data_IF_320300316806
#
_entry.id   IF_320300316806
#
_cell.length_a   1.000
_cell.length_b   1.000
_cell.length_c   1.000
_cell.angle_alpha   90.00
_cell.angle_beta   90.00
_cell.angle_gamma   90.00
#
_symmetry.space_group_name_H-M   'P 1'
#
loop_
_entity.id
_entity.type
_entity.pdbx_description
1 polymer ?
#
# COMPACT_ATOMS: atom_id res chain seq x y z
N UNK A 1 -8.44 -8.54 2.49
CA UNK A 1 -6.54 -8.72 3.02
C UNK A 1 -7.17 -9.19 4.27
N UNK A 2 -8.05 -8.60 5.17
CA UNK A 2 -8.52 -9.41 6.52
C UNK A 2 -8.57 -10.60 6.30
N UNK A 3 -9.53 -11.21 5.72
CA UNK A 3 -9.79 -13.19 5.73
C UNK A 3 -8.61 -13.88 6.03
N UNK A 4 -7.30 -12.80 5.04
CA UNK A 4 -6.05 -13.65 5.13
C UNK A 4 -5.11 -13.23 6.06
N UNK A 5 -5.26 -11.87 7.10
CA UNK A 5 -3.45 -11.31 7.94
C UNK A 5 -4.56 -11.16 8.85
N UNK A 6 -5.56 -11.74 9.21
CA UNK A 6 -6.93 -11.08 10.83
C UNK A 6 -6.79 -9.33 10.41
N UNK A 7 -7.78 -9.02 11.77
CA UNK A 7 -7.86 -7.94 11.85
C UNK A 7 -6.84 -6.89 12.42
N UNK A 8 -5.65 -7.55 13.06
CA UNK A 8 -4.44 -6.52 13.33
C UNK A 8 -3.38 -7.27 12.99
N UNK A 9 -2.68 -6.23 12.85
CA UNK A 9 -0.79 -6.85 12.55
C UNK A 9 -0.07 -6.04 13.59
N UNK A 10 1.52 -6.31 13.21
CA UNK A 10 2.72 -5.47 14.50
C UNK A 10 3.10 -4.97 14.01
N UNK A 11 3.75 -3.26 14.20
CA UNK A 11 4.74 -2.73 14.13
C UNK A 11 5.74 -2.46 14.87
N UNK A 12 6.79 -1.95 14.96
CA UNK A 12 7.97 -1.13 15.82
C UNK A 12 7.12 -0.89 16.82
N UNK A 13 6.30 0.01 16.43
CA UNK A 13 5.33 0.81 17.54
C UNK A 13 4.03 0.15 18.62
N UNK A 14 3.54 -1.35 18.03
CA UNK A 14 2.59 -2.04 18.84
C UNK A 14 1.71 -2.58 17.62
N UNK A 15 0.14 -3.00 17.51
CA UNK A 15 -0.61 -3.29 17.14
C UNK A 15 -1.55 -2.03 16.24
N UNK A 16 -1.61 -2.36 14.93
CA UNK A 16 -2.31 -1.63 14.08
C UNK A 16 -3.21 -2.63 13.30
N UNK A 17 -4.63 -1.95 12.56
CA UNK A 17 -5.18 -2.49 11.96
C UNK A 17 -4.79 -2.95 10.10
N UNK A 18 -4.90 -4.07 10.01
CA UNK A 18 -4.62 -4.67 8.85
C UNK A 18 -5.10 -3.75 7.75
N UNK A 19 -6.32 -3.15 8.02
CA UNK A 19 -7.03 -2.02 7.20
C UNK A 19 -5.85 -0.65 6.74
N UNK A 20 -4.34 -0.49 7.60
CA UNK A 20 -3.90 -0.05 7.24
C UNK A 20 -3.25 -0.17 6.46
N UNK A 21 -2.72 -0.66 5.83
CA UNK A 21 -2.26 -1.24 4.87
C UNK A 21 -2.11 0.03 3.95
N UNK A 22 -1.27 0.01 2.65
CA UNK A 22 -1.58 1.66 1.63
C UNK A 22 -1.80 0.69 0.45
N UNK A 23 -2.24 -0.40 0.08
CA UNK A 23 -3.05 -0.81 -0.72
C UNK A 23 -1.75 -1.06 -1.80
N UNK A 24 -2.48 -1.76 -2.86
CA UNK A 24 -1.81 -1.94 -4.04
C UNK A 24 -0.89 -3.36 -4.29
N UNK A 25 0.16 -3.47 -3.98
CA UNK A 25 0.60 -4.77 -3.42
C UNK A 25 0.85 -4.90 -2.43
N UNK A 26 0.97 -6.14 -1.69
CA UNK A 26 1.69 -6.73 -0.45
C UNK A 26 2.36 -8.22 -0.56
N UNK A 27 3.57 -7.52 0.10
CA UNK A 27 4.52 -9.21 0.18
C UNK A 27 4.11 -9.67 1.68
N UNK A 28 4.26 -10.89 1.28
CA UNK A 28 3.98 -11.91 2.56
C UNK A 28 5.45 -12.37 2.43
N UNK A 29 6.68 -12.23 3.38
CA UNK A 29 7.88 -12.15 3.61
C UNK A 29 7.99 -13.33 4.66
N UNK A 30 8.39 -14.78 3.93
CA UNK A 30 8.43 -16.24 4.87
C UNK A 30 10.07 -15.69 5.69
N UNK A 31 10.29 -15.53 6.79
CA UNK A 31 11.92 -15.73 6.92
C UNK A 31 11.67 -15.99 9.01
N UNK A 32 13.24 -15.80 9.22
CA UNK A 32 13.46 -16.28 10.95
C UNK A 32 14.60 -15.96 10.88
N UNK A 33 14.81 -15.65 12.29
CA UNK A 33 16.19 -14.67 12.95
C UNK A 33 17.11 -16.15 13.05
N UNK A 34 16.59 -17.27 12.62
CA UNK A 34 17.67 -18.27 13.09
C UNK A 34 17.91 -18.52 11.96
N UNK A 35 17.64 -18.63 10.61
CA UNK A 35 18.17 -18.97 9.28
C UNK A 35 19.35 -17.47 8.77
N UNK A 36 20.25 -18.24 8.42
CA UNK A 36 21.13 -18.09 8.03
C UNK A 36 20.95 -17.15 6.35
N UNK A 37 20.38 -17.61 5.12
CA UNK A 37 20.12 -17.13 4.25
C UNK A 37 19.19 -15.75 4.21
N UNK A 38 18.41 -16.02 5.57
CA UNK A 38 17.22 -14.64 5.81
C UNK A 38 17.57 -13.54 6.25
N UNK A 39 19.32 -13.63 7.03
CA UNK A 39 19.79 -12.56 8.20
C UNK A 39 20.49 -12.00 6.78
N UNK A 40 20.82 -12.74 5.67
CA UNK A 40 21.33 -11.55 4.57
C UNK A 40 20.39 -10.69 3.78
N UNK A 41 19.36 -11.57 3.41
CA UNK A 41 18.23 -11.55 2.21
C UNK A 41 17.61 -9.91 2.93
N UNK A 42 17.20 -9.93 4.52
CA UNK A 42 16.55 -9.04 5.38
C UNK A 42 16.78 -7.57 4.65
N UNK A 43 18.24 -7.50 5.51
CA UNK A 43 19.02 -6.11 4.91
C UNK A 43 18.91 -5.27 3.47
N UNK A 44 19.03 -6.78 2.31
CA UNK A 44 18.72 -5.97 0.84
C UNK A 44 17.30 -5.73 0.56
N UNK A 45 15.96 -6.13 1.47
CA UNK A 45 14.66 -6.29 1.16
C UNK A 45 14.35 -5.11 1.52
N UNK A 46 14.95 -4.67 3.01
CA UNK A 46 14.71 -3.42 3.70
C UNK A 46 15.06 -2.02 2.88
N UNK A 47 16.35 -2.22 1.74
CA UNK A 47 16.65 -1.17 1.23
C UNK A 47 15.83 -0.78 0.09
N UNK A 48 14.92 -1.95 -0.56
CA UNK A 48 14.11 -2.14 -1.60
C UNK A 48 13.03 -1.39 -1.09
N UNK A 49 12.54 -1.65 -0.32
CA UNK A 49 11.17 -1.19 0.94
C UNK A 49 11.25 0.14 0.95
N UNK A 50 12.42 0.29 1.53
CA UNK A 50 12.57 2.29 1.93
C UNK A 50 12.33 2.76 0.89
N UNK A 51 13.25 2.19 -0.46
CA UNK A 51 13.13 2.93 -1.97
C UNK A 51 11.84 2.89 -2.42
N UNK A 52 11.31 2.09 -2.39
CA UNK A 52 9.34 1.87 -2.40
C UNK A 52 8.85 3.09 -2.04
N UNK A 53 9.29 3.09 -0.44
CA UNK A 53 8.57 3.95 0.41
C UNK A 53 8.66 5.17 -0.02
N UNK A 54 9.95 5.67 -0.07
CA UNK A 54 10.71 6.90 -0.60
C UNK A 54 10.29 7.63 -2.21
N UNK A 55 9.67 6.44 -2.79
CA UNK A 55 9.14 7.16 -4.12
C UNK A 55 7.86 7.20 -3.90
N UNK A 56 7.29 7.01 -3.01
CA UNK A 56 5.58 6.80 -2.57
C UNK A 56 4.93 5.09 -3.37
N UNK A 57 5.83 4.25 -3.40
CA UNK A 57 5.25 3.07 -3.99
C UNK A 57 4.05 2.03 -3.03
N UNK A 58 2.99 2.46 -3.69
CA UNK A 58 1.85 1.44 -2.96
C UNK A 58 2.15 0.14 -3.06
N UNK A 59 3.13 -0.28 -1.84
CA UNK A 59 3.58 -1.56 -1.33
C UNK A 59 3.72 -1.51 -0.02
N UNK A 60 3.75 -2.68 0.25
CA UNK A 60 3.79 -3.05 2.46
C UNK A 60 4.04 -4.56 2.31
N UNK A 61 4.93 -4.68 3.37
CA UNK A 61 5.61 -6.03 3.76
C UNK A 61 5.11 -6.92 4.83
N UNK A 62 4.67 -7.99 4.79
CA UNK A 62 4.15 -8.74 6.02
C UNK A 62 5.21 -9.65 6.25
N UNK A 63 5.98 -9.71 7.32
CA UNK A 63 6.29 -10.50 8.05
C UNK A 63 5.52 -11.93 8.49
N UNK A 64 6.11 -13.24 7.86
CA UNK A 64 5.57 -14.25 8.37
C UNK A 64 6.40 -15.43 9.18
N UNK A 65 6.66 -14.98 10.37
CA UNK A 65 8.05 -15.40 11.62
C UNK A 65 7.63 -17.35 10.97
N UNK A 66 8.71 -17.64 11.19
CA UNK A 66 8.93 -18.94 11.09
C UNK A 66 10.35 -19.12 12.20
N UNK A 67 10.33 -18.34 13.32
CA UNK A 67 11.14 -18.19 14.35
C UNK A 67 10.23 -18.88 15.56
N UNK A 68 10.99 -19.79 16.46
CA UNK A 68 10.59 -20.96 17.17
C UNK A 68 10.29 -20.55 18.45
N UNK A 69 10.19 -19.08 18.72
CA UNK A 69 9.79 -18.80 20.49
C UNK A 69 10.00 -16.76 19.76
N UNK A 70 8.84 -16.02 21.00
CA UNK A 70 8.25 -15.01 20.75
C UNK A 70 9.83 -13.82 21.21
N UNK A 71 10.73 -14.31 21.87
CA UNK A 71 11.79 -13.36 21.96
C UNK A 71 12.84 -13.18 20.55
N UNK A 72 13.04 -14.38 19.75
CA UNK A 72 13.92 -14.49 18.80
C UNK A 72 12.93 -14.04 17.95
N UNK A 73 11.97 -14.15 17.62
CA UNK A 73 10.45 -13.44 16.37
C UNK A 73 10.80 -11.89 17.16
N UNK A 74 10.82 -11.27 18.33
CA UNK A 74 10.71 -9.79 18.76
C UNK A 74 11.74 -9.04 18.04
N UNK A 75 13.04 -9.92 18.57
CA UNK A 75 14.45 -9.81 18.42
C UNK A 75 14.79 -9.37 16.94
N UNK A 76 14.28 -10.05 15.80
CA UNK A 76 14.32 -10.16 14.71
C UNK A 76 13.92 -9.18 14.07
N UNK A 77 12.08 -8.89 14.07
CA UNK A 77 11.66 -8.35 13.88
C UNK A 77 11.95 -6.86 13.98
N UNK A 78 12.49 -6.29 15.57
CA UNK A 78 12.89 -5.34 15.39
C UNK A 78 13.46 -4.39 14.61
N UNK A 79 14.31 -5.28 13.59
CA UNK A 79 15.19 -4.83 12.50
C UNK A 79 14.41 -4.42 11.01
N UNK A 80 13.19 -5.13 11.04
CA UNK A 80 12.28 -5.03 10.24
C UNK A 80 11.88 -3.36 9.80
N UNK A 81 11.40 -2.60 8.90
CA UNK A 81 10.87 -1.63 8.94
C UNK A 81 9.29 -1.17 8.56
N UNK A 82 8.39 -2.90 8.55
CA UNK A 82 7.32 -3.28 7.66
C UNK A 82 6.30 -3.92 8.91
N UNK A 83 5.52 -4.25 8.38
CA UNK A 83 4.51 -5.09 9.38
C UNK A 83 4.53 -6.71 9.76
N UNK A 84 3.96 -6.96 10.86
CA UNK A 84 3.90 -8.37 11.02
C UNK A 84 2.82 -9.26 10.99
N UNK A 85 2.72 -10.29 10.77
CA UNK A 85 1.81 -10.98 11.48
C UNK A 85 1.77 -11.14 13.06
N UNK A 86 0.83 -11.05 14.36
CA UNK A 86 0.83 -11.71 16.08
C UNK A 86 1.63 -12.74 15.33
N UNK A 87 3.03 -13.21 16.79
CA UNK A 87 3.63 -13.96 16.59
C UNK A 87 2.84 -15.27 17.28
N UNK A 88 1.75 -14.75 18.05
CA UNK A 88 1.01 -15.75 18.87
C UNK A 88 -0.46 -16.63 17.43
N UNK A 89 -0.18 -15.68 16.73
CA UNK A 89 -1.17 -16.13 15.59
C UNK A 89 -0.63 -17.44 14.77
N UNK A 90 -0.24 -18.63 15.57
CA UNK A 90 0.82 -19.71 15.12
C UNK A 90 -0.10 -20.27 14.04
N UNK A 91 -1.03 -20.36 14.09
CA UNK A 91 -2.54 -20.74 13.10
C UNK A 91 -2.63 -20.58 12.14
N UNK A 92 -2.87 -18.90 11.64
CA UNK A 92 -3.13 -18.34 10.57
C UNK A 92 -0.88 -18.56 9.94
N UNK A 93 -0.12 -18.46 10.53
CA UNK A 93 1.41 -18.26 10.19
C UNK A 93 1.65 -19.76 9.28
N UNK A 94 0.79 -20.88 9.91
CA UNK A 94 1.30 -22.30 8.97
C UNK A 94 0.26 -22.38 7.66
N UNK A 95 -1.26 -21.86 8.21
CA UNK A 95 -2.49 -21.78 6.89
C UNK A 95 -1.48 -21.17 5.56
N UNK A 96 -0.95 -19.88 5.92
CA UNK A 96 -0.87 -19.23 4.84
C UNK A 96 0.62 -19.67 4.30
N UNK A 97 1.55 -20.55 4.96
CA UNK A 97 2.70 -21.12 4.43
C UNK A 97 2.59 -22.45 3.56
N UNK A 98 1.09 -22.66 4.03
CA UNK A 98 0.62 -24.28 3.22
C UNK A 98 0.02 -23.94 2.27
N UNK A 99 -0.66 -22.97 2.19
CA UNK A 99 -1.54 -22.20 0.91
C UNK A 99 -0.76 -21.50 -0.07
N UNK A 100 0.36 -20.99 0.21
CA UNK A 100 1.60 -20.55 -1.11
C UNK A 100 3.00 -21.87 -0.81
N UNK A 101 2.46 -22.85 -0.04
CA UNK A 101 3.42 -24.11 -0.96
C UNK A 101 4.84 -23.72 -0.45
N UNK A 102 5.00 -22.67 1.03
CA UNK A 102 6.23 -22.42 1.24
C UNK A 102 7.13 -23.66 1.64
N UNK A 103 8.26 -23.58 1.06
CA UNK A 103 9.03 -25.21 1.63
C UNK A 103 10.40 -24.63 2.11
N UNK A 104 10.89 -23.65 2.06
CA UNK A 104 11.69 -22.84 2.45
C UNK A 104 12.19 -21.95 2.83
N UNK A 105 12.62 -21.10 3.25
CA UNK A 105 13.06 -19.54 3.77
C UNK A 105 14.41 -18.98 3.47
N UNK A 106 14.66 -17.25 2.99
CA UNK A 106 13.30 -16.95 2.80
C UNK A 106 12.60 -16.93 1.69
N UNK A 107 11.36 -16.38 1.44
CA UNK A 107 10.33 -16.56 0.57
C UNK A 107 9.90 -15.59 0.84
N UNK A 108 8.95 -14.90 -0.50
CA UNK A 108 8.19 -13.61 -0.60
C UNK A 108 7.07 -13.91 -1.47
N UNK A 109 5.92 -13.68 -1.08
CA UNK A 109 4.93 -13.99 -2.19
C UNK A 109 4.47 -12.62 -2.30
N UNK A 110 3.72 -11.92 -3.16
CA UNK A 110 3.01 -11.01 -3.54
C UNK A 110 1.57 -11.36 -4.09
N UNK A 111 0.55 -10.02 -3.12
CA UNK A 111 -0.90 -10.27 -3.56
C UNK A 111 -1.37 -8.66 -4.02
N UNK A 112 -2.42 -8.72 -4.60
CA UNK A 112 -2.67 -7.27 -4.82
C UNK A 112 -3.89 -7.04 -3.07
N UNK A 113 -4.21 -5.95 -3.73
CA UNK A 113 -4.66 -5.22 -2.08
C UNK A 113 -6.21 -6.02 -1.76
N UNK A 114 -7.16 -6.78 -2.72
CA UNK A 114 -8.07 -7.71 -2.22
C UNK A 114 -7.36 -9.07 -1.61
N UNK A 115 -5.99 -9.27 -1.70
CA UNK A 115 -5.13 -10.45 -0.99
C UNK A 115 -5.15 -11.93 -2.13
N UNK A 116 -5.28 -11.39 -3.60
CA UNK A 116 -5.41 -12.17 -4.54
C UNK A 116 -3.79 -12.54 -4.71
N UNK A 117 -3.48 -13.73 -5.50
CA UNK A 117 -1.97 -13.90 -5.83
C UNK A 117 -1.66 -13.53 -6.72
N UNK A 118 -0.88 -12.59 -6.84
CA UNK A 118 -0.60 -12.13 -7.93
C UNK A 118 1.14 -12.78 -8.45
N UNK A 119 2.16 -13.43 -7.05
CA UNK A 119 3.07 -14.44 -7.40
C UNK A 119 3.82 -15.16 -6.29
N UNK A 120 3.18 -16.41 -5.90
CA UNK A 120 4.04 -17.26 -5.29
C UNK A 120 5.56 -17.33 -4.61
N UNK A 121 6.17 -16.88 -6.07
CA UNK A 121 8.00 -16.72 -5.71
C UNK A 121 8.89 -15.83 -6.27
N UNK A 122 8.75 -14.43 -5.83
CA UNK A 122 8.66 -13.42 -5.95
C UNK A 122 9.89 -12.88 -4.94
N UNK A 123 10.59 -14.01 -4.66
CA UNK A 123 12.28 -13.76 -3.73
C UNK A 123 12.86 -12.74 -4.84
N UNK A 124 13.70 -13.51 -5.71
CA UNK A 124 14.30 -12.65 -6.70
C UNK A 124 13.96 -11.99 -7.74
N UNK A 125 12.47 -11.66 -7.98
CA UNK A 125 12.02 -10.59 -8.38
C UNK A 125 11.85 -9.19 -7.96
N UNK A 126 11.29 -9.68 -6.39
CA UNK A 126 11.82 -8.05 -5.11
C UNK A 126 13.14 -7.34 -5.40
N UNK A 127 14.21 -8.39 -5.45
CA UNK A 127 15.74 -7.74 -5.81
C UNK A 127 15.90 -7.60 -7.03
N UNK A 128 15.01 -7.58 -8.21
CA UNK A 128 15.50 -6.78 -9.75
C UNK A 128 15.04 -5.37 -9.67
N UNK A 129 16.57 -4.64 -9.76
CA UNK A 129 16.15 -2.92 -10.07
C UNK A 129 14.60 -2.58 -10.57
N UNK A 130 14.32 -3.74 -11.51
CA UNK A 130 13.15 -2.80 -12.02
C UNK A 130 11.51 -3.61 -11.16
N UNK A 131 11.88 -4.38 -10.15
CA UNK A 131 10.21 -3.81 -9.67
C UNK A 131 9.88 -2.88 -9.28
N UNK A 132 10.26 -1.76 -9.04
CA UNK A 132 9.60 -0.57 -7.77
C UNK A 132 9.00 0.16 -9.39
N UNK A 133 9.28 -0.24 -10.38
CA UNK A 133 9.16 0.22 -11.63
C UNK A 133 7.20 -0.02 -12.01
N UNK A 134 7.62 -1.61 -11.31
CA UNK A 134 5.92 -2.39 -11.64
C UNK A 134 4.88 -2.23 -10.98
N UNK A 135 5.65 -1.73 -9.39
CA UNK A 135 4.72 -1.01 -8.25
C UNK A 135 4.07 0.26 -8.84
N UNK A 136 2.66 0.27 -8.08
CA UNK A 136 1.26 1.28 -8.30
C UNK A 136 2.19 2.46 -7.72
N UNK A 137 2.25 3.56 -8.14
CA UNK A 137 2.11 4.83 -7.21
C UNK A 137 1.15 4.74 -6.24
N UNK A 138 1.18 5.37 -5.12
CA UNK A 138 0.34 6.05 -3.86
C UNK A 138 0.15 7.51 -4.08
N UNK A 139 -1.14 7.91 -4.65
CA UNK A 139 -1.18 9.22 -4.62
C UNK A 139 -2.39 9.56 -4.01
N UNK A 140 -1.30 10.45 -2.92
CA UNK A 140 -2.35 11.61 -2.17
C UNK A 140 -3.01 12.25 -2.72
N UNK A 141 -4.34 12.57 -2.78
CA UNK A 141 -5.15 13.33 -3.41
C UNK A 141 -5.08 14.80 -2.55
N UNK A 142 -5.08 14.71 -1.05
CA UNK A 142 -5.34 15.90 -0.15
C UNK A 142 -3.99 16.84 -0.42
N UNK A 143 -2.83 16.13 -0.58
CA UNK A 143 -1.26 16.22 -0.53
C UNK A 143 -0.97 17.50 -1.99
N UNK A 144 -2.07 17.72 -3.21
CA UNK A 144 -1.77 17.65 -4.45
C UNK A 144 -0.83 19.08 -4.48
N UNK A 145 0.70 18.77 -4.98
CA UNK A 145 0.85 18.95 -6.56
C UNK A 145 1.67 17.86 -7.12
N UNK A 146 0.16 17.30 -8.14
CA UNK A 146 0.50 15.85 -8.56
C UNK A 146 1.66 16.01 -9.96
N UNK A 147 3.13 15.46 -10.01
CA UNK A 147 3.47 15.91 -10.77
C UNK A 147 3.21 14.43 -12.19
N UNK A 148 2.52 15.37 -13.38
CA UNK A 148 1.91 14.79 -14.79
C UNK A 148 2.66 13.99 -14.98
N UNK A 149 2.16 12.29 -15.03
CA UNK A 149 2.80 11.32 -15.89
C UNK A 149 3.83 11.62 -17.51
N UNK A 150 5.12 11.33 -17.10
CA UNK A 150 5.18 11.26 -18.28
C UNK A 150 4.95 9.94 -19.80
N UNK A 151 4.83 9.45 -19.14
CA UNK A 151 3.78 7.58 -19.76
C UNK A 151 3.39 7.09 -19.03
N UNK A 152 1.92 6.79 -20.00
CA UNK A 152 0.96 6.10 -19.30
C UNK A 152 1.09 4.82 -18.06
N UNK A 153 0.41 5.14 -17.13
CA UNK A 153 1.02 4.87 -15.84
C UNK A 153 -0.59 4.48 -15.07
N UNK A 154 -0.52 2.92 -14.69
CA UNK A 154 -1.45 2.85 -13.46
C UNK A 154 -1.21 3.48 -12.20
N UNK A 155 -2.22 4.05 -12.08
CA UNK A 155 -2.71 4.94 -11.00
C UNK A 155 -4.03 4.23 -10.21
N UNK A 156 -3.44 3.98 -8.72
CA UNK A 156 -4.43 2.92 -7.34
C UNK A 156 -4.79 4.99 -7.01
N UNK A 157 -6.08 5.01 -6.78
CA UNK A 157 -6.92 6.92 -6.56
C UNK A 157 -7.41 5.90 -5.05
N UNK A 158 -7.58 6.33 -3.98
CA UNK A 158 -8.11 6.12 -2.36
C UNK A 158 -9.07 7.02 -2.22
N UNK A 159 -10.67 7.04 -2.56
CA UNK A 159 -11.15 8.18 -1.87
C UNK A 159 -12.34 8.05 -1.10
N UNK A 160 -12.78 8.80 0.06
CA UNK A 160 -13.52 7.59 0.87
C UNK A 160 -13.68 6.65 1.45
N UNK A 161 -12.33 5.92 1.08
CA UNK A 161 -11.86 4.12 1.42
C UNK A 161 -12.49 3.64 0.47
N UNK A 162 -12.70 3.68 -0.59
CA UNK A 162 -12.92 3.22 -2.01
C UNK A 162 -11.57 3.08 -2.72
N UNK A 163 -11.09 2.17 -3.29
CA UNK A 163 -9.87 1.89 -4.41
C UNK A 163 -10.29 2.14 -5.71
N UNK A 164 -9.62 2.61 -6.60
CA UNK A 164 -9.89 3.10 -7.99
C UNK A 164 -8.46 2.67 -8.89
N UNK A 165 -8.79 1.66 -9.80
CA UNK A 165 -7.57 1.39 -10.47
C UNK A 165 -7.54 2.21 -11.49
N UNK A 166 -7.04 3.08 -12.09
CA UNK A 166 -6.77 3.63 -13.24
C UNK A 166 -5.75 3.69 -14.19
N UNK A 167 -5.94 3.45 -15.71
CA UNK A 167 -4.59 3.48 -16.65
C UNK A 167 -5.09 5.08 -16.95
N UNK A 168 -3.77 6.14 -16.69
CA UNK A 168 -3.49 7.37 -16.49
C UNK A 168 -2.74 7.45 -17.85
N UNK A 169 -3.01 8.13 -19.07
CA UNK A 169 -2.28 9.08 -19.91
C UNK A 169 -2.12 9.85 -19.75
N UNK A 170 -0.45 10.28 -20.10
CA UNK A 170 -0.54 11.61 -20.06
C UNK A 170 -1.15 12.85 -20.63
N UNK A 171 -0.90 13.81 -20.67
CA UNK A 171 -1.59 15.00 -21.20
C UNK A 171 -3.05 15.12 -20.74
N UNK A 172 -4.01 14.66 -21.64
CA UNK A 172 -5.31 14.63 -21.72
C UNK A 172 -5.89 14.24 -20.75
N UNK A 173 -5.72 12.87 -20.71
CA UNK A 173 -5.95 11.76 -19.38
C UNK A 173 -5.61 11.96 -18.62
N UNK A 174 -4.52 12.72 -17.84
CA UNK A 174 -4.00 13.63 -16.86
C UNK A 174 -5.01 14.59 -16.51
N UNK A 175 -4.92 15.65 -17.21
CA UNK A 175 -6.34 16.55 -16.85
C UNK A 175 -7.60 16.25 -16.44
N UNK A 176 -8.11 15.38 -17.75
CA UNK A 176 -9.34 14.93 -17.27
C UNK A 176 -9.32 14.09 -15.91
N UNK A 177 -8.69 13.40 -15.66
CA UNK A 177 -8.27 12.70 -14.01
C UNK A 177 -8.35 14.01 -13.23
N UNK A 178 -7.39 14.56 -13.09
CA UNK A 178 -7.28 15.68 -12.40
C UNK A 178 -8.62 17.01 -11.99
N UNK A 179 -9.57 16.81 -13.58
CA UNK A 179 -10.60 17.56 -13.15
C UNK A 179 -11.60 16.71 -12.58
N UNK A 180 -11.75 15.48 -12.41
CA UNK A 180 -12.62 14.95 -12.15
C UNK A 180 -12.27 14.49 -10.55
N UNK A 181 -11.06 14.70 -10.45
CA UNK A 181 -10.66 14.23 -9.18
C UNK A 181 -10.99 15.56 -7.84
N UNK A 182 -10.62 17.08 -8.37
CA UNK A 182 -11.40 17.80 -8.20
C UNK A 182 -12.83 18.31 -7.68
N UNK A 183 -13.67 17.33 -8.83
CA UNK A 183 -15.15 17.59 -8.63
C UNK A 183 -15.62 16.89 -7.78
N UNK A 184 -14.86 15.47 -7.19
CA UNK A 184 -15.44 14.91 -6.02
C UNK A 184 -14.36 15.03 -5.16
N UNK A 185 -13.62 16.12 -4.80
CA UNK A 185 -13.60 16.49 -3.11
C UNK A 185 -13.95 17.51 -3.19
N UNK A 186 -14.47 17.97 -2.28
CA UNK A 186 -15.20 18.93 -1.52
C UNK A 186 -14.05 19.77 -1.22
N UNK A 187 -13.77 20.90 -1.89
CA UNK A 187 -12.91 22.26 -2.33
C UNK A 187 -13.05 22.69 -1.46
N UNK A 188 -12.72 23.29 -0.53
CA UNK A 188 -12.97 24.46 0.30
C UNK A 188 -13.38 25.53 -0.39
N UNK A 189 -14.23 26.37 -0.17
CA UNK A 189 -14.55 27.65 -1.03
C UNK A 189 -13.50 29.00 -1.19
N UNK A 190 -12.32 28.55 0.02
CA UNK A 190 -11.43 29.58 0.17
C UNK A 190 -10.10 28.67 -0.98
N UNK A 191 -9.75 27.67 -1.41
CA UNK A 191 -9.27 27.21 -2.54
C UNK A 191 -9.83 27.58 -3.85
N UNK A 192 -11.12 27.69 -3.94
CA UNK A 192 -11.74 27.91 -5.46
C UNK A 192 -11.41 29.63 -5.47
N UNK A 193 -11.00 30.30 -4.82
CA UNK A 193 -10.77 31.42 -4.80
C UNK A 193 -8.85 31.88 -5.01
N UNK A 194 -8.46 31.06 -5.07
CA UNK A 194 -7.07 30.89 -4.86
C UNK A 194 -6.76 29.94 -6.47
N UNK A 195 -7.56 29.50 -7.46
CA UNK A 195 -7.89 29.39 -8.87
C UNK A 195 -8.00 30.43 -9.93
N UNK A 196 -8.79 31.68 -9.27
CA UNK A 196 -8.96 32.77 -9.97
C UNK A 196 -10.79 32.76 -10.56
N UNK A 197 -11.38 31.23 -9.87
CA UNK A 197 -12.50 30.79 -10.69
C UNK A 197 -13.68 31.74 -9.38
N UNK A 198 -13.43 32.32 -9.29
CA UNK A 198 -14.26 33.47 -8.34
C UNK A 198 -15.33 34.16 -9.62
N UNK A 199 -16.29 33.82 -10.21
CA UNK A 199 -17.32 34.25 -10.91
C UNK A 199 -18.89 34.78 -9.94
N UNK A 200 -19.05 35.35 -9.31
CA UNK A 200 -20.35 36.40 -8.57
C UNK A 200 -20.73 36.87 -9.81
N UNK A 201 -22.15 35.72 -10.28
CA UNK A 201 -23.32 36.17 -11.10
C UNK A 201 -24.75 35.95 -9.80
N UNK A 202 -24.89 36.58 -9.13
CA UNK A 202 -26.39 36.40 -8.34
C UNK A 202 -27.19 36.77 -9.73
N UNK A 203 -28.47 35.96 -9.16
CA UNK A 203 -30.43 36.90 -9.16
C UNK A 203 -30.49 35.36 -8.63
N UNK A 204 -31.46 35.69 -7.90
CA UNK A 204 -33.05 35.71 -7.20
C UNK A 204 -34.25 34.57 -8.29
N UNK A 205 -35.25 34.18 -7.94
CA UNK A 205 -35.89 33.60 -6.62
C UNK A 205 -36.60 32.39 -7.44
N UNK A 206 -37.49 31.80 -6.41
CA UNK A 206 -38.84 31.96 -5.36
C UNK A 206 -38.99 30.70 -4.66
N UNK A 207 -38.84 31.08 -3.42
CA UNK A 207 -40.18 30.11 -2.64
C UNK A 207 -40.64 28.80 -2.77
N UNK A 208 -41.21 28.27 -1.47
CA UNK A 208 -42.13 28.60 -0.50
C UNK A 208 -41.53 27.79 0.94
N UNK A 209 -41.21 28.48 2.14
CA UNK A 209 -41.72 28.95 3.10
C UNK A 209 -42.27 28.11 3.76
N UNK A 210 -41.76 27.86 4.98
CA UNK A 210 -42.36 27.09 6.46
C UNK A 210 -43.99 27.32 6.39
N UNK A 211 -44.58 26.34 7.22
CA UNK A 211 -45.57 26.04 8.11
C UNK A 211 -45.54 24.39 8.61
#
# INVERSE_FOLDING_TARGET
MEALLGTTLLTGHGQVATSSLQGGVVALYFSAGWCPPCKGFTPQFGKVYQHAKSKRRAFDVVFVSSDRDENSFREYFAKMPWHALPFADRLRQQQLSQTYGIRGIPAVVLLNSQGQLLDANARGKVMDPSFLQTLPRCIDLAAAALPEPTETTQLLLRHQGTEYEIECEPSEGWEMLRMQIYSMIDVPSEQLKLFGLGLEKGRQACALSEC
#
